data_IF_530705695392
#
_entry.id   IF_530705695392
#
_cell.length_a   1.000
_cell.length_b   1.000
_cell.length_c   1.000
_cell.angle_alpha   90.00
_cell.angle_beta   90.00
_cell.angle_gamma   90.00
#
_symmetry.space_group_name_H-M   'P 1'
#
loop_
_entity.id
_entity.type
_entity.pdbx_description
1 polymer ?
#
# COMPACT_ATOMS: atom_id res chain seq x y z
N UNK A 1 -62.45 10.36 -17.62
CA UNK A 1 -62.50 9.88 -16.40
C UNK A 1 -61.68 8.42 -16.31
N UNK A 2 -60.53 8.47 -15.43
CA UNK A 2 -59.63 7.22 -15.07
C UNK A 2 -59.03 6.38 -16.54
N UNK A 3 -57.96 6.37 -16.61
CA UNK A 3 -56.89 5.78 -16.06
C UNK A 3 -56.43 4.02 -15.81
N UNK A 4 -55.59 3.53 -16.92
CA UNK A 4 -54.88 2.71 -16.11
C UNK A 4 -53.72 2.12 -17.12
N UNK A 5 -52.62 2.15 -17.33
CA UNK A 5 -50.93 1.59 -17.66
C UNK A 5 -51.36 0.36 -17.87
N UNK A 6 -50.16 -0.10 -18.81
CA UNK A 6 -49.75 -1.59 -18.99
C UNK A 6 -48.01 -0.92 -19.19
N UNK A 7 -47.08 -1.13 -18.36
CA UNK A 7 -45.89 -0.80 -18.53
C UNK A 7 -45.64 -2.53 -18.45
N UNK A 8 -45.19 -2.34 -19.87
CA UNK A 8 -44.63 -3.71 -19.99
C UNK A 8 -42.43 -3.64 -20.40
N UNK A 9 -41.99 -4.22 -19.17
CA UNK A 9 -40.76 -4.06 -19.71
C UNK A 9 -39.51 -5.27 -20.31
N UNK A 10 -39.06 -5.06 -20.99
CA UNK A 10 -37.69 -5.43 -21.71
C UNK A 10 -36.84 -4.94 -22.30
N UNK A 11 -35.47 -5.21 -21.55
CA UNK A 11 -33.88 -5.65 -22.35
C UNK A 11 -33.24 -4.05 -22.37
N UNK A 12 -32.16 -4.13 -22.17
CA UNK A 12 -30.65 -3.61 -22.54
C UNK A 12 -30.36 -2.23 -22.95
N UNK A 13 -30.28 -1.25 -21.89
CA UNK A 13 -29.16 -0.24 -22.61
C UNK A 13 -27.89 -0.81 -21.93
N UNK A 14 -27.22 -0.26 -23.36
CA UNK A 14 -25.40 -0.07 -22.88
C UNK A 14 -25.08 1.42 -22.05
N UNK A 15 -24.21 0.82 -20.61
CA UNK A 15 -24.34 2.38 -20.22
C UNK A 15 -22.68 3.01 -21.22
N UNK A 16 -23.30 4.52 -21.29
CA UNK A 16 -23.02 5.47 -22.36
C UNK A 16 -21.75 6.28 -21.46
N UNK A 17 -20.51 6.41 -22.24
CA UNK A 17 -19.38 7.01 -21.50
C UNK A 17 -20.35 8.66 -20.99
N UNK A 18 -19.82 9.17 -19.81
CA UNK A 18 -19.97 10.26 -19.42
C UNK A 18 -19.58 11.40 -20.51
N UNK A 19 -19.88 12.06 -21.70
CA UNK A 19 -19.21 13.21 -22.57
C UNK A 19 -19.63 14.59 -21.46
N UNK A 20 -18.45 14.90 -21.20
CA UNK A 20 -18.36 16.45 -20.62
C UNK A 20 -18.29 17.13 -21.69
N UNK A 21 -19.45 17.87 -21.99
CA UNK A 21 -19.74 18.52 -22.80
C UNK A 21 -18.73 20.26 -22.58
N UNK A 22 -18.17 20.54 -24.09
CA UNK A 22 -17.69 22.11 -23.78
C UNK A 22 -18.51 23.01 -23.14
N UNK A 23 -19.29 23.27 -22.84
CA UNK A 23 -20.36 23.37 -22.33
C UNK A 23 -20.38 24.73 -20.80
N UNK A 24 -19.75 23.07 -20.26
CA UNK A 24 -19.33 23.60 -19.25
C UNK A 24 -18.09 24.69 -18.17
N UNK A 25 -17.23 24.89 -19.59
CA UNK A 25 -15.92 25.96 -19.44
C UNK A 25 -16.20 26.95 -20.21
N UNK A 26 -17.65 27.04 -20.86
CA UNK A 26 -17.48 28.24 -21.84
C UNK A 26 -18.14 29.48 -20.60
N UNK A 27 -18.84 29.29 -19.83
CA UNK A 27 -19.76 30.20 -18.77
C UNK A 27 -19.09 30.38 -17.36
N UNK A 28 -17.97 30.88 -17.52
CA UNK A 28 -17.05 31.17 -16.28
C UNK A 28 -16.59 32.32 -16.91
N UNK A 29 -16.37 33.02 -17.76
CA UNK A 29 -15.84 34.30 -18.33
C UNK A 29 -16.88 35.53 -18.96
N UNK A 30 -17.79 35.28 -17.90
CA UNK A 30 -18.64 37.09 -18.03
C UNK A 30 -19.10 37.38 -16.60
N UNK A 31 -18.52 38.06 -15.51
CA UNK A 31 -19.15 38.88 -14.91
C UNK A 31 -18.63 39.73 -13.97
N UNK A 32 -18.30 40.91 -13.81
CA UNK A 32 -17.21 41.62 -13.54
C UNK A 32 -17.06 42.47 -12.11
N UNK A 33 -16.20 42.74 -11.43
CA UNK A 33 -16.13 43.52 -10.70
C UNK A 33 -16.72 43.48 -8.89
N UNK A 34 -16.10 42.65 -7.89
CA UNK A 34 -16.14 43.52 -6.73
C UNK A 34 -15.36 42.42 -5.86
N UNK A 35 -14.38 43.41 -4.82
CA UNK A 35 -13.40 42.32 -4.20
C UNK A 35 -14.33 40.89 -3.32
N UNK A 36 -13.25 40.24 -3.72
CA UNK A 36 -13.09 39.16 -3.09
C UNK A 36 -12.07 38.18 -3.16
N UNK A 37 -10.80 37.91 -2.46
CA UNK A 37 -9.44 37.43 -2.62
C UNK A 37 -10.11 36.13 -3.01
N UNK A 38 -9.70 35.51 -4.04
CA UNK A 38 -10.21 34.46 -4.66
C UNK A 38 -9.45 33.45 -4.15
N UNK A 39 -9.18 33.16 -3.07
CA UNK A 39 -8.47 31.84 -2.87
C UNK A 39 -8.77 30.55 -3.50
N UNK A 40 -8.06 30.79 -4.83
CA UNK A 40 -8.17 29.88 -5.52
C UNK A 40 -7.95 27.94 -4.91
N UNK A 41 -9.41 27.43 -5.31
CA UNK A 41 -9.87 26.53 -5.10
C UNK A 41 -8.99 25.86 -6.35
N UNK A 42 -7.80 25.85 -6.64
CA UNK A 42 -6.81 24.33 -7.65
C UNK A 42 -7.64 23.80 -6.95
N UNK A 43 -8.37 23.35 -7.76
CA UNK A 43 -8.65 21.88 -7.75
C UNK A 43 -7.65 20.92 -8.32
N UNK A 44 -6.42 20.57 -7.44
CA UNK A 44 -4.92 20.51 -8.19
C UNK A 44 -5.30 19.31 -9.38
N UNK A 45 -4.99 19.54 -10.29
CA UNK A 45 -5.20 18.05 -11.46
C UNK A 45 -4.79 17.03 -10.86
N UNK A 46 -4.22 16.52 -9.89
CA UNK A 46 -3.47 15.50 -8.91
C UNK A 46 -4.42 14.56 -8.67
N UNK A 47 -5.32 16.21 -7.93
CA UNK A 47 -6.33 15.24 -6.99
C UNK A 47 -7.98 15.00 -8.02
N UNK A 48 -8.39 15.34 -9.47
CA UNK A 48 -9.08 14.81 -10.15
C UNK A 48 -8.72 13.37 -10.54
N UNK A 49 -9.87 12.77 -10.65
CA UNK A 49 -10.19 10.99 -11.22
C UNK A 49 -9.37 10.83 -12.22
N UNK A 50 -8.42 9.71 -12.05
CA UNK A 50 -7.48 9.34 -12.95
C UNK A 50 -5.96 10.42 -12.45
N UNK A 51 -6.04 11.24 -11.60
CA UNK A 51 -4.29 11.88 -11.38
C UNK A 51 -3.63 10.67 -10.12
N UNK A 52 -2.79 11.09 -10.07
CA UNK A 52 -1.79 10.41 -8.70
C UNK A 52 -2.12 10.67 -7.64
N UNK A 53 -2.82 11.31 -7.47
CA UNK A 53 -3.80 12.02 -5.99
C UNK A 53 -5.35 11.55 -5.81
N UNK A 54 -5.63 10.85 -7.22
CA UNK A 54 -7.22 11.24 -6.72
C UNK A 54 -7.84 10.14 -5.82
N UNK A 55 -8.61 11.01 -4.98
CA UNK A 55 -9.90 10.79 -3.91
C UNK A 55 -10.05 8.87 -4.06
N UNK A 56 -10.99 9.10 -5.09
CA UNK A 56 -11.38 8.20 -5.56
C UNK A 56 -10.71 6.93 -5.79
N UNK A 57 -9.08 6.87 -5.97
CA UNK A 57 -8.68 6.13 -6.16
C UNK A 57 -7.85 5.59 -4.63
N UNK A 58 -7.54 7.10 -4.07
CA UNK A 58 -7.22 6.67 -2.41
C UNK A 58 -8.24 5.70 -1.63
N UNK A 59 -9.43 6.29 -1.52
CA UNK A 59 -10.45 5.58 -1.23
C UNK A 59 -11.08 4.18 -1.42
N UNK A 60 -10.86 4.50 -2.80
CA UNK A 60 -11.56 2.49 -3.44
C UNK A 60 -10.05 1.30 -2.47
N UNK A 61 -8.96 2.09 -3.17
CA UNK A 61 -7.48 1.00 -2.81
C UNK A 61 -7.95 0.40 -1.02
N UNK A 62 -7.61 1.93 -0.30
CA UNK A 62 -7.86 1.40 1.72
C UNK A 62 -9.49 0.42 1.66
N UNK A 63 -10.57 1.10 1.02
CA UNK A 63 -11.67 0.16 1.24
C UNK A 63 -11.31 -1.36 0.80
N UNK A 64 -11.17 -1.66 -0.48
CA UNK A 64 -10.41 -2.71 -0.53
C UNK A 64 -9.47 -3.49 0.41
N UNK A 65 -8.18 -2.90 0.85
CA UNK A 65 -7.29 -3.29 1.92
C UNK A 65 -8.22 -3.60 3.22
N UNK A 66 -8.80 -2.70 3.49
CA UNK A 66 -9.47 -3.32 4.92
C UNK A 66 -10.81 -4.24 4.92
N UNK A 67 -11.11 -4.45 3.81
CA UNK A 67 -12.15 -5.18 3.34
C UNK A 67 -11.14 -6.62 3.20
N UNK A 68 -10.22 -6.49 2.23
CA UNK A 68 -9.24 -7.92 2.72
C UNK A 68 -9.19 -8.60 3.63
N UNK A 69 -8.51 -7.51 4.77
CA UNK A 69 -8.17 -7.57 5.80
C UNK A 69 -8.73 -8.34 6.79
N UNK A 70 -10.46 -7.64 6.98
CA UNK A 70 -10.96 -7.80 7.66
C UNK A 70 -11.88 -9.79 7.22
N UNK A 71 -12.08 -9.93 6.07
CA UNK A 71 -12.32 -11.05 5.08
C UNK A 71 -10.76 -12.19 5.89
N UNK A 72 -9.91 -11.94 5.57
CA UNK A 72 -8.78 -12.70 6.01
C UNK A 72 -8.62 -13.27 7.18
N UNK A 73 -8.76 -12.04 8.30
CA UNK A 73 -9.09 -12.61 9.81
C UNK A 73 -9.90 -13.22 9.64
N UNK A 74 -11.39 -13.05 9.27
CA UNK A 74 -12.41 -13.98 9.64
C UNK A 74 -12.07 -15.15 8.44
N UNK A 75 -11.54 -15.52 7.80
CA UNK A 75 -11.06 -17.04 7.42
C UNK A 75 -10.49 -17.82 7.95
N UNK A 76 -9.35 -16.71 8.48
CA UNK A 76 -8.35 -17.55 9.12
C UNK A 76 -8.82 -18.13 10.49
N UNK A 77 -9.86 -17.85 11.13
CA UNK A 77 -10.56 -17.76 12.09
C UNK A 77 -11.46 -19.40 11.96
N UNK A 78 -12.35 -19.17 10.99
CA UNK A 78 -12.86 -20.36 10.10
C UNK A 78 -12.18 -21.40 9.94
N UNK A 79 -10.79 -21.25 9.46
CA UNK A 79 -10.12 -22.39 8.76
C UNK A 79 -9.38 -22.85 10.22
N UNK A 80 -8.55 -21.97 11.84
CA UNK A 80 -8.46 -22.39 12.45
C UNK A 80 -9.08 -23.29 13.37
N UNK A 81 -10.17 -22.98 13.65
CA UNK A 81 -11.06 -23.21 14.88
C UNK A 81 -11.80 -24.64 14.43
N UNK A 82 -12.80 -23.91 13.47
CA UNK A 82 -14.19 -24.97 13.36
C UNK A 82 -13.52 -26.33 12.34
N UNK A 83 -12.69 -25.95 11.69
CA UNK A 83 -12.04 -27.00 10.47
C UNK A 83 -10.82 -26.92 10.88
N UNK A 84 -9.91 -27.20 11.93
CA UNK A 84 -8.75 -27.10 12.27
C UNK A 84 -7.67 -27.77 11.17
N UNK A 85 -7.63 -26.78 9.96
CA UNK A 85 -7.01 -27.22 8.94
C UNK A 85 -5.67 -25.46 8.63
N UNK A 86 -4.56 -26.08 8.65
CA UNK A 86 -3.27 -25.61 8.23
C UNK A 86 -3.38 -24.31 7.64
N UNK A 87 -4.54 -24.51 6.58
CA UNK A 87 -4.60 -23.09 5.36
C UNK A 87 -4.90 -21.72 6.46
N UNK A 88 -5.44 -21.95 7.74
CA UNK A 88 -5.31 -20.51 8.05
C UNK A 88 -4.30 -19.43 7.94
N UNK A 89 -2.94 -19.98 7.82
CA UNK A 89 -1.66 -19.23 7.74
C UNK A 89 -1.77 -18.10 6.50
N UNK A 90 -2.61 -18.50 5.49
CA UNK A 90 -2.62 -18.15 4.29
C UNK A 90 -3.31 -16.65 3.80
N UNK A 91 -4.57 -17.04 4.70
CA UNK A 91 -5.42 -15.75 4.88
C UNK A 91 -4.89 -15.13 6.03
N UNK A 92 -3.83 -15.52 7.07
CA UNK A 92 -3.40 -14.25 7.95
C UNK A 92 -2.48 -13.78 7.30
N UNK A 93 -1.89 -14.23 6.73
CA UNK A 93 -0.53 -13.56 5.87
C UNK A 93 -1.03 -12.26 5.06
N UNK A 94 -2.31 -12.94 4.05
CA UNK A 94 -2.52 -11.38 3.47
C UNK A 94 -3.57 -11.07 4.34
N UNK A 95 -4.05 -10.73 5.03
CA UNK A 95 -4.53 -9.77 6.36
C UNK A 95 -3.11 -8.84 6.61
N UNK A 96 -2.25 -9.50 7.15
CA UNK A 96 -0.96 -9.02 7.66
C UNK A 96 -0.43 -7.72 6.80
N UNK A 97 -0.26 -8.51 5.12
CA UNK A 97 0.23 -7.68 4.05
C UNK A 97 -0.91 -6.73 3.94
N UNK A 98 -2.33 -6.62 3.90
CA UNK A 98 -3.03 -6.04 3.67
C UNK A 98 -2.89 -4.71 4.53
N UNK A 99 -2.87 -5.00 6.24
CA UNK A 99 -2.40 -4.13 6.78
C UNK A 99 -1.23 -3.38 6.94
N UNK A 100 -0.51 -3.81 6.21
CA UNK A 100 1.40 -3.04 6.38
C UNK A 100 0.90 -1.82 4.20
N UNK A 101 0.58 -2.34 3.86
CA UNK A 101 -0.12 -1.67 2.56
C UNK A 101 -1.04 -0.38 3.11
N UNK A 102 -1.73 -0.87 4.12
CA UNK A 102 -2.81 0.01 4.48
C UNK A 102 -1.68 1.34 5.51
N UNK A 103 -0.65 1.11 6.24
CA UNK A 103 -0.49 2.22 7.18
C UNK A 103 0.55 2.63 6.38
N UNK A 104 1.10 2.03 5.56
CA UNK A 104 2.11 2.48 4.69
C UNK A 104 1.99 3.81 3.68
N UNK A 105 0.48 4.20 3.30
CA UNK A 105 -0.17 4.86 2.82
C UNK A 105 -0.31 5.98 4.11
N UNK A 106 -1.34 5.49 5.28
CA UNK A 106 -1.65 6.32 6.28
C UNK A 106 -0.69 6.74 7.27
N UNK A 107 1.13 6.47 7.67
CA UNK A 107 1.87 7.32 7.75
C UNK A 107 2.39 8.21 6.84
N UNK A 108 2.16 7.65 5.76
CA UNK A 108 2.84 8.64 4.70
C UNK A 108 1.76 9.75 4.63
N UNK A 109 0.41 9.88 4.36
CA UNK A 109 -0.86 10.61 4.46
C UNK A 109 -0.35 11.64 5.69
N UNK A 110 -0.01 11.06 6.79
CA UNK A 110 0.03 11.87 8.48
C UNK A 110 0.82 12.93 8.27
N UNK A 111 2.55 12.29 7.84
CA UNK A 111 3.52 12.76 8.35
C UNK A 111 4.20 13.12 6.77
N UNK A 112 4.29 13.03 5.40
CA UNK A 112 4.87 13.20 4.23
C UNK A 112 3.42 13.96 3.62
N UNK A 113 2.77 14.68 3.59
CA UNK A 113 1.03 15.09 2.84
C UNK A 113 1.66 15.50 1.51
N UNK A 114 2.91 16.28 1.39
CA UNK A 114 3.08 16.43 -0.21
C UNK A 114 3.49 15.82 -1.16
N UNK A 115 4.13 14.70 -0.62
CA UNK A 115 4.45 13.30 -1.10
C UNK A 115 3.89 12.25 -1.48
N UNK A 116 2.48 12.26 -0.58
CA UNK A 116 1.62 11.25 -0.59
C UNK A 116 0.61 11.20 -1.90
N UNK A 117 0.28 9.64 -2.65
CA UNK A 117 0.16 9.74 -3.71
C UNK A 117 -0.75 7.92 -3.58
N UNK A 118 -1.25 7.72 -4.75
CA UNK A 118 -1.95 6.30 -4.65
C UNK A 118 -0.41 5.43 -4.68
N UNK A 119 0.15 5.82 -4.92
CA UNK A 119 1.69 4.61 -5.16
C UNK A 119 2.36 4.31 -3.61
N UNK A 120 1.96 5.38 -2.90
CA UNK A 120 2.76 5.06 -0.96
C UNK A 120 1.52 4.26 -1.13
N UNK A 121 0.84 3.71 -1.02
CA UNK A 121 -0.09 2.24 -0.90
C UNK A 121 1.00 1.06 -1.22
N UNK A 122 2.26 1.29 -2.18
CA UNK A 122 3.24 0.07 -2.30
C UNK A 122 2.89 -1.22 -2.88
N UNK A 123 1.35 -0.70 -3.39
CA UNK A 123 0.69 -2.23 -4.42
C UNK A 123 1.59 -2.54 -5.02
N UNK A 124 2.23 -1.89 -5.91
CA UNK A 124 3.32 -2.35 -6.91
C UNK A 124 4.81 -2.06 -6.39
N UNK A 125 5.20 -3.51 -5.80
CA UNK A 125 6.79 -3.07 -5.51
C UNK A 125 7.46 -4.58 -6.53
N UNK A 126 7.12 -4.32 -7.50
CA UNK A 126 7.76 -5.34 -8.55
C UNK A 126 7.56 -6.69 -8.78
N UNK A 127 8.52 -6.80 -9.61
CA UNK A 127 7.55 -8.49 -9.84
C UNK A 127 7.98 -9.76 -9.19
N UNK A 128 9.75 -8.95 -8.63
CA UNK A 128 10.37 -10.33 -7.50
C UNK A 128 9.36 -10.33 -6.31
N UNK A 129 8.91 -9.02 -6.01
CA UNK A 129 8.06 -9.29 -4.69
C UNK A 129 6.97 -9.75 -4.43
N UNK A 130 6.42 -9.48 -5.83
CA UNK A 130 4.87 -10.12 -5.91
C UNK A 130 5.39 -12.50 -6.21
N UNK A 131 6.37 -12.36 -6.99
CA UNK A 131 6.45 -13.90 -6.93
C UNK A 131 6.93 -14.41 -5.52
N UNK A 132 7.47 -14.07 -4.77
CA UNK A 132 8.12 -14.25 -3.25
C UNK A 132 6.59 -14.60 -2.24
N UNK A 133 5.92 -13.67 -2.91
CA UNK A 133 4.82 -13.91 -2.03
C UNK A 133 3.79 -15.14 -2.46
N UNK A 134 4.06 -14.94 -3.68
CA UNK A 134 2.95 -16.19 -4.09
C UNK A 134 3.67 -17.39 -4.22
N UNK A 135 4.94 -17.20 -4.34
CA UNK A 135 5.55 -18.64 -3.48
C UNK A 135 5.45 -19.16 -1.93
N UNK A 136 5.43 -18.46 -1.30
CA UNK A 136 5.10 -18.51 0.17
C UNK A 136 3.38 -19.10 0.06
N UNK A 137 2.64 -17.92 -0.69
CA UNK A 137 1.59 -19.01 -0.43
C UNK A 137 1.28 -20.63 -1.15
N UNK A 138 1.51 -20.50 -2.36
CA UNK A 138 1.67 -22.14 -2.96
C UNK A 138 2.57 -22.63 -2.54
N UNK A 139 3.71 -22.82 -1.60
CA UNK A 139 4.14 -23.59 -0.92
C UNK A 139 3.26 -23.82 0.27
N UNK A 140 2.38 -22.87 1.46
CA UNK A 140 1.36 -23.11 1.97
C UNK A 140 0.56 -24.23 1.22
N UNK A 141 -0.57 -23.65 -0.09
CA UNK A 141 -1.11 -25.19 -0.38
C UNK A 141 -0.40 -26.23 -1.30
N UNK A 142 0.79 -26.02 -1.40
CA UNK A 142 0.75 -27.35 -2.03
C UNK A 142 1.44 -28.40 -0.77
N UNK A 143 1.93 -27.74 0.24
CA UNK A 143 2.37 -28.39 1.45
C UNK A 143 1.00 -29.15 1.84
N UNK A 144 0.14 -28.50 2.05
CA UNK A 144 -1.12 -28.86 2.60
C UNK A 144 -2.16 -30.34 1.07
N UNK A 145 -1.62 -30.20 -0.07
CA UNK A 145 -2.44 -31.13 -1.00
C UNK A 145 -1.31 -32.03 -0.94
N UNK A 146 0.24 -32.29 -0.88
CA UNK A 146 1.05 -33.31 -0.62
C UNK A 146 1.30 -34.00 0.07
N UNK A 147 1.50 -33.19 1.79
CA UNK A 147 1.96 -33.70 2.71
C UNK A 147 1.15 -33.28 3.82
N UNK A 148 -0.11 -32.91 3.43
CA UNK A 148 -1.38 -32.93 4.67
C UNK A 148 -0.68 -31.71 5.76
N UNK A 149 -0.90 -32.37 7.08
CA UNK A 149 -0.65 -31.75 8.29
C UNK A 149 0.50 -32.04 8.83
N UNK A 150 1.45 -32.88 8.15
CA UNK A 150 2.92 -33.41 8.72
C UNK A 150 3.54 -32.23 8.86
N UNK A 151 3.78 -31.57 7.09
CA UNK A 151 4.66 -30.90 7.09
C UNK A 151 5.13 -29.70 7.97
N UNK A 152 3.97 -29.25 8.35
CA UNK A 152 3.88 -28.25 9.12
C UNK A 152 4.38 -27.93 10.80
N UNK A 153 3.46 -29.39 10.97
CA UNK A 153 3.92 -29.96 12.51
C UNK A 153 5.88 -30.07 12.69
N UNK A 154 6.72 -30.70 11.34
CA UNK A 154 7.59 -31.02 11.39
C UNK A 154 8.61 -30.05 11.38
N UNK A 155 8.50 -28.88 10.51
CA UNK A 155 9.46 -27.86 10.21
C UNK A 155 8.76 -26.71 12.00
N UNK A 156 7.41 -26.88 12.23
CA UNK A 156 7.55 -25.90 13.19
C UNK A 156 8.28 -26.48 14.41
N UNK A 157 8.70 -27.99 14.75
CA UNK A 157 9.12 -28.47 16.12
C UNK A 157 10.07 -27.57 16.29
N UNK A 158 11.51 -27.02 15.05
CA UNK A 158 12.53 -26.48 15.13
C UNK A 158 12.80 -25.18 16.08
N UNK A 159 11.45 -24.70 16.28
CA UNK A 159 11.00 -23.00 16.75
C UNK A 159 10.50 -23.16 18.05
N UNK A 160 10.07 -24.81 18.24
CA UNK A 160 9.49 -25.19 20.42
C UNK A 160 7.92 -25.48 19.75
N UNK A 161 7.43 -25.81 17.96
CA UNK A 161 6.07 -25.92 17.50
C UNK A 161 5.49 -25.14 17.11
N UNK A 162 4.47 -25.23 16.46
CA UNK A 162 3.06 -24.05 16.05
C UNK A 162 3.26 -23.19 16.15
N UNK A 163 2.54 -23.14 17.61
CA UNK A 163 2.51 -21.59 17.98
C UNK A 163 3.36 -20.82 18.52
N UNK A 164 4.54 -21.55 18.93
CA UNK A 164 6.16 -20.61 19.36
C UNK A 164 6.22 -20.08 17.78
N UNK A 165 6.26 -20.56 16.98
CA UNK A 165 6.96 -20.52 15.59
C UNK A 165 6.08 -18.94 15.43
N UNK A 166 4.41 -19.21 14.96
CA UNK A 166 3.19 -18.13 14.81
C UNK A 166 3.59 -17.44 15.60
N UNK A 167 3.98 -17.24 16.97
CA UNK A 167 4.12 -16.11 18.12
C UNK A 167 5.18 -14.95 17.84
N UNK A 168 6.46 -16.01 17.55
CA UNK A 168 8.06 -15.04 17.10
C UNK A 168 7.30 -14.50 15.83
N UNK A 169 6.80 -15.19 14.55
CA UNK A 169 6.46 -14.65 13.80
C UNK A 169 5.55 -13.19 13.58
N UNK A 170 4.55 -13.20 14.76
CA UNK A 170 3.67 -12.23 14.56
C UNK A 170 4.50 -10.92 15.41
N UNK A 171 4.93 -11.42 16.55
CA UNK A 171 6.12 -10.46 17.34
C UNK A 171 6.86 -9.42 16.46
N UNK A 172 7.78 -10.32 15.31
CA UNK A 172 8.75 -9.98 14.36
C UNK A 172 8.00 -8.89 13.27
N UNK A 173 6.45 -9.16 12.77
CA UNK A 173 5.94 -8.18 12.08
C UNK A 173 5.97 -7.00 12.96
N UNK A 174 5.01 -7.12 13.95
CA UNK A 174 4.69 -5.85 14.95
C UNK A 174 6.23 -5.04 14.87
N UNK A 175 7.23 -5.94 15.74
CA UNK A 175 8.32 -5.06 15.76
C UNK A 175 8.87 -4.25 14.30
N UNK A 176 9.36 -5.06 13.26
CA UNK A 176 9.22 -4.60 11.91
C UNK A 176 8.50 -3.69 11.33
N UNK A 177 7.19 -3.71 12.02
CA UNK A 177 6.59 -2.72 11.21
C UNK A 177 6.33 -1.52 11.85
N UNK A 178 6.21 -1.47 13.26
CA UNK A 178 7.25 -0.09 14.36
C UNK A 178 7.94 0.46 14.12
N UNK A 179 9.39 -0.03 13.50
CA UNK A 179 10.58 0.23 13.02
C UNK A 179 10.49 0.93 11.83
N UNK A 180 9.86 0.65 11.18
CA UNK A 180 9.35 1.00 9.81
C UNK A 180 8.29 2.31 9.65
N UNK A 181 7.41 2.20 10.92
CA UNK A 181 6.59 3.89 11.04
C UNK A 181 7.12 4.74 11.80
N UNK A 182 7.96 4.10 12.26
CA UNK A 182 8.90 5.53 13.21
C UNK A 182 9.80 5.91 12.39
N UNK A 183 10.69 5.42 11.45
CA UNK A 183 11.32 5.72 10.29
C UNK A 183 10.47 6.63 9.26
N UNK A 184 9.70 6.57 8.98
CA UNK A 184 8.77 7.62 8.30
C UNK A 184 8.66 8.92 9.00
N UNK A 185 7.71 8.29 10.60
CA UNK A 185 7.91 9.53 10.81
C UNK A 185 9.17 10.52 11.59
N UNK A 186 10.13 9.58 11.59
CA UNK A 186 11.26 10.81 12.29
C UNK A 186 11.99 11.37 11.08
N UNK A 187 11.52 10.69 9.88
CA UNK A 187 12.04 11.48 8.23
C UNK A 187 11.31 12.31 7.74
N UNK A 188 9.85 12.19 8.10
CA UNK A 188 8.52 13.09 7.84
C UNK A 188 8.62 13.69 6.37
N UNK A 189 8.72 15.11 5.82
CA UNK A 189 8.77 14.99 4.56
C UNK A 189 10.19 15.11 3.94
N UNK A 190 10.96 14.37 4.37
CA UNK A 190 12.39 13.77 3.66
C UNK A 190 12.53 12.78 3.76
N UNK A 191 11.29 11.99 4.18
CA UNK A 191 11.25 10.34 3.53
C UNK A 191 10.57 10.38 2.25
N UNK A 192 11.12 9.59 1.32
CA UNK A 192 10.80 9.42 0.04
C UNK A 192 10.70 8.17 -0.36
N UNK A 193 9.68 7.51 -1.06
CA UNK A 193 9.44 6.27 -1.07
C UNK A 193 10.57 5.46 -2.56
N UNK A 194 10.83 6.26 -3.03
CA UNK A 194 11.82 5.66 -4.18
C UNK A 194 13.31 6.38 -3.73
N UNK A 195 14.50 5.22 -3.90
CA UNK A 195 15.54 5.39 -3.63
C UNK A 195 16.07 6.81 -4.72
N UNK A 196 15.90 8.14 -4.43
CA UNK A 196 16.32 9.07 -5.58
C UNK A 196 17.41 8.51 -5.96
N UNK A 197 18.06 7.98 -7.41
CA UNK A 197 19.33 7.94 -8.29
C UNK A 197 19.47 9.37 -8.62
N UNK A 198 19.07 9.74 -8.95
CA UNK A 198 19.34 11.24 -10.01
C UNK A 198 18.57 12.55 -9.43
N UNK A 199 20.01 13.68 -9.72
CA UNK A 199 19.97 14.69 -9.34
C UNK A 199 19.45 14.84 -10.92
N UNK A 200 18.54 15.97 -10.95
CA UNK A 200 18.32 16.95 -12.31
C UNK A 200 19.95 17.34 -13.43
N UNK A 201 19.50 16.59 -14.23
CA UNK A 201 20.28 16.57 -15.62
C UNK A 201 21.65 15.49 -15.30
N UNK A 202 21.87 14.69 -15.55
CA UNK A 202 23.53 14.04 -16.21
C UNK A 202 24.08 13.20 -14.73
N UNK A 203 23.72 12.54 -14.35
CA UNK A 203 24.39 11.34 -13.93
C UNK A 203 24.52 9.97 -13.94
N UNK A 204 24.98 8.85 -14.12
CA UNK A 204 25.57 7.85 -14.04
C UNK A 204 25.63 6.87 -12.60
N UNK A 205 24.70 5.73 -12.12
CA UNK A 205 24.23 5.12 -10.76
C UNK A 205 25.53 5.18 -10.03
N UNK A 206 25.35 6.03 -8.94
CA UNK A 206 26.12 6.25 -7.81
C UNK A 206 25.54 6.04 -6.61
N UNK A 207 25.85 4.62 -6.66
CA UNK A 207 25.32 3.98 -4.86
C UNK A 207 25.18 5.18 -4.12
N UNK A 208 23.74 4.65 -3.17
CA UNK A 208 23.52 5.56 -2.39
C UNK A 208 24.04 6.09 -1.31
N UNK A 209 25.26 5.33 -0.70
CA UNK A 209 26.08 5.82 0.20
C UNK A 209 27.06 7.09 -0.50
N UNK A 210 27.48 6.47 -1.50
CA UNK A 210 27.76 7.93 -2.05
C UNK A 210 27.57 9.07 -2.69
N UNK A 211 26.14 9.05 -3.21
CA UNK A 211 25.35 9.91 -3.21
C UNK A 211 25.30 10.96 -2.06
N UNK A 212 24.89 10.34 -0.33
CA UNK A 212 24.86 11.14 0.49
C UNK A 212 26.02 11.75 1.12
N UNK A 213 27.85 10.72 0.70
CA UNK A 213 28.65 11.49 1.07
C UNK A 213 28.64 13.22 0.16
N UNK A 214 28.18 12.63 -1.03
CA UNK A 214 28.41 13.70 -1.98
C UNK A 214 27.68 14.86 -1.65
N UNK A 215 26.31 14.89 -0.95
CA UNK A 215 25.27 15.60 -1.28
C UNK A 215 25.74 16.45 0.75
N UNK A 216 25.41 15.41 1.31
CA UNK A 216 26.31 16.11 3.42
C UNK A 216 27.67 16.43 3.58
N UNK A 217 28.96 16.08 2.37
CA UNK A 217 30.21 16.24 2.67
C UNK A 217 30.58 15.41 3.95
N UNK A 218 31.18 16.09 4.95
CA UNK A 218 32.18 15.66 6.07
C UNK A 218 30.64 15.13 7.18
N UNK A 219 29.77 15.89 7.33
CA UNK A 219 28.68 15.32 7.63
C UNK A 219 27.98 14.28 8.07
N UNK A 220 28.34 13.72 6.86
CA UNK A 220 27.64 12.12 6.56
C UNK A 220 28.57 11.32 6.85
N UNK A 221 29.99 11.80 6.46
CA UNK A 221 30.86 10.90 6.98
C UNK A 221 31.33 10.58 8.63
N UNK A 222 30.67 12.00 9.62
CA UNK A 222 30.85 12.05 10.79
C UNK A 222 29.13 11.07 11.24
N UNK A 223 28.28 11.00 10.97
CA UNK A 223 27.13 10.49 10.98
C UNK A 223 27.30 8.52 10.81
N UNK A 224 27.72 8.31 9.48
CA UNK A 224 28.05 7.09 9.42
C UNK A 224 29.57 6.49 10.79
N UNK A 225 30.44 7.49 11.12
CA UNK A 225 31.36 6.71 11.92
C UNK A 225 30.70 6.19 13.49
N UNK A 226 29.05 7.07 13.48
CA UNK A 226 28.10 7.32 15.07
C UNK A 226 26.92 6.15 14.80
N UNK A 227 26.87 6.10 13.41
CA UNK A 227 25.41 5.10 13.32
C UNK A 227 25.45 3.41 12.26
N UNK A 228 25.51 2.37 12.73
CA UNK A 228 25.58 0.97 12.41
C UNK A 228 24.48 1.15 11.15
N UNK A 229 24.14 0.61 10.19
CA UNK A 229 23.56 0.07 9.15
C UNK A 229 21.71 -0.68 9.71
N UNK A 230 22.28 -1.37 10.51
CA UNK A 230 21.50 -1.97 11.36
C UNK A 230 21.29 -3.76 10.65
N UNK A 231 21.69 -3.94 9.34
CA UNK A 231 21.50 -5.25 8.89
C UNK A 231 22.72 -5.86 8.95
N UNK A 232 22.96 -7.12 9.65
CA UNK A 232 24.33 -7.61 9.72
C UNK A 232 24.75 -8.32 8.20
N UNK A 233 25.89 -7.69 8.14
CA UNK A 233 26.63 -8.01 6.32
C UNK A 233 26.47 -6.66 5.54
N UNK A 234 25.93 -5.48 5.88
CA UNK A 234 25.97 -4.59 4.97
C UNK A 234 26.83 -3.71 5.47
N UNK A 235 27.82 -2.96 4.95
CA UNK A 235 28.54 -1.94 5.39
C UNK A 235 28.99 -1.12 4.62
#
# INVERSE_FOLDING_TARGET
MSESDHITANTTAPITPIKVTREWVSNTHRSSSSSLNPETIILDKETLPGGDKSLSGISLRAFLLGQTCALGIFTSICLAYPLHSSLWRAPTFISCLALFHFLEFFITARYNPPAVSIASFLLDNGSEYTIAHLSAMLECLISRLLFGETYFSTTSLLFGGVYMQTSIGVLLIIIGQLARSKAMVDAGTNFNHQVQTERQEGHELVREEKALVTFFGSDYVKYRERTMVGIPGIS
#
